data_IF_718839653401
#
_entry.id   IF_718839653401
#
_cell.length_a   1.000
_cell.length_b   1.000
_cell.length_c   1.000
_cell.angle_alpha   90.00
_cell.angle_beta   90.00
_cell.angle_gamma   90.00
#
_symmetry.space_group_name_H-M   'P 1'
#
loop_
_entity.id
_entity.type
_entity.pdbx_description
1 polymer ?
#
# COMPACT_ATOMS: atom_id res chain seq x y z
N UNK A 1 13.38 7.07 -9.78
CA UNK A 1 12.13 7.88 -10.13
C UNK A 1 11.65 8.34 -10.96
N UNK A 2 12.38 8.63 -12.25
CA UNK A 2 12.16 9.37 -13.39
C UNK A 2 11.57 8.95 -13.95
N UNK A 3 11.25 7.72 -14.60
CA UNK A 3 9.96 6.67 -15.03
C UNK A 3 8.64 6.97 -14.57
N UNK A 4 8.53 7.40 -13.35
CA UNK A 4 7.25 7.56 -12.72
C UNK A 4 6.57 9.00 -13.28
N UNK A 5 7.54 9.70 -13.50
CA UNK A 5 7.27 11.49 -13.96
C UNK A 5 6.39 11.18 -15.59
N UNK A 6 6.63 9.95 -16.33
CA UNK A 6 6.83 9.95 -17.60
C UNK A 6 6.39 8.43 -17.71
N UNK A 7 5.66 7.36 -17.30
CA UNK A 7 5.33 6.43 -17.22
C UNK A 7 5.07 5.91 -18.80
N UNK A 8 5.44 4.85 -19.46
CA UNK A 8 4.60 4.10 -20.63
C UNK A 8 3.20 4.03 -20.59
N UNK A 9 2.76 4.23 -21.77
CA UNK A 9 1.35 3.89 -21.60
C UNK A 9 0.44 2.53 -21.29
N UNK A 10 1.17 1.81 -20.92
CA UNK A 10 0.53 0.23 -20.62
C UNK A 10 0.88 0.43 -19.08
N UNK A 11 1.09 1.30 -18.40
CA UNK A 11 1.35 1.25 -16.88
C UNK A 11 -0.10 2.17 -16.27
N UNK A 12 -0.95 1.01 -15.08
CA UNK A 12 -1.81 1.15 -14.86
C UNK A 12 -2.13 2.56 -14.01
N UNK A 13 -0.72 3.51 -13.40
CA UNK A 13 -0.59 4.23 -12.37
C UNK A 13 -0.60 5.68 -13.01
N UNK A 14 -1.12 6.51 -12.91
CA UNK A 14 -1.26 7.92 -13.66
C UNK A 14 0.43 8.67 -12.94
N UNK A 15 0.55 9.14 -14.20
CA UNK A 15 2.15 10.07 -14.33
C UNK A 15 2.04 11.21 -12.98
N UNK A 16 3.19 10.75 -12.32
CA UNK A 16 3.54 11.57 -10.74
C UNK A 16 5.11 11.30 -10.77
N UNK A 17 5.41 13.04 -10.43
CA UNK A 17 6.86 13.51 -10.39
C UNK A 17 7.03 13.68 -8.56
N UNK A 18 7.48 12.78 -8.32
CA UNK A 18 7.73 12.56 -6.56
C UNK A 18 8.33 13.71 -5.68
N UNK A 19 9.52 13.66 -6.45
CA UNK A 19 10.81 15.06 -6.50
C UNK A 19 10.38 16.34 -6.70
N UNK A 20 9.17 16.55 -7.83
CA UNK A 20 8.39 17.77 -7.38
C UNK A 20 7.61 17.92 -6.83
N UNK A 21 7.07 17.23 -6.45
CA UNK A 21 6.19 16.78 -5.50
C UNK A 21 6.79 17.24 -3.68
N UNK A 22 7.64 16.34 -3.49
CA UNK A 22 8.20 16.67 -2.45
C UNK A 22 8.70 18.30 -2.26
N UNK A 23 9.38 19.01 -3.68
CA UNK A 23 9.42 20.05 -3.59
C UNK A 23 8.89 21.18 -3.02
N UNK A 24 7.68 20.99 -3.84
CA UNK A 24 6.32 21.78 -3.30
C UNK A 24 5.87 21.44 -2.23
N UNK A 25 5.84 20.56 -1.20
CA UNK A 25 5.40 20.50 0.21
C UNK A 25 6.49 21.33 1.13
N UNK A 26 7.81 20.91 0.43
CA UNK A 26 9.31 21.92 1.22
C UNK A 26 8.88 23.33 1.30
N UNK A 27 8.87 23.93 -0.10
CA UNK A 27 8.46 25.58 -0.54
C UNK A 27 7.23 25.59 0.21
N UNK A 28 5.95 24.86 0.69
CA UNK A 28 4.66 25.38 1.22
C UNK A 28 5.21 25.46 3.13
N UNK A 29 5.54 24.21 3.58
CA UNK A 29 6.20 24.33 4.88
C UNK A 29 7.00 25.60 5.16
N UNK A 30 8.50 26.00 4.76
CA UNK A 30 8.84 27.06 4.75
C UNK A 30 8.24 28.34 4.30
N UNK A 31 7.57 28.32 3.71
CA UNK A 31 6.15 29.59 3.41
C UNK A 31 5.20 29.57 4.77
N UNK A 32 5.48 28.76 5.80
CA UNK A 32 4.37 28.54 6.04
C UNK A 32 3.06 28.53 5.98
N UNK A 33 2.87 28.19 5.26
CA UNK A 33 1.22 28.00 4.37
C UNK A 33 0.10 26.42 5.21
N UNK A 34 1.01 26.14 5.91
CA UNK A 34 -0.13 25.10 6.45
C UNK A 34 -0.86 25.71 8.16
N UNK A 35 -2.06 25.23 7.97
CA UNK A 35 -3.01 26.03 9.07
C UNK A 35 -2.37 24.70 10.39
N UNK A 36 -1.85 23.60 10.06
CA UNK A 36 -1.65 22.86 11.69
C UNK A 36 -0.72 22.02 10.34
N UNK A 37 -0.15 21.46 11.92
CA UNK A 37 0.64 19.72 11.14
C UNK A 37 0.08 19.01 10.64
N UNK A 38 -1.79 18.21 11.24
CA UNK A 38 -2.24 17.43 10.44
C UNK A 38 -2.30 17.73 8.89
N UNK A 39 -2.62 18.98 8.53
CA UNK A 39 -2.99 19.57 6.79
C UNK A 39 -1.31 19.36 6.39
N UNK A 40 -0.37 19.35 6.83
CA UNK A 40 1.31 19.34 6.30
C UNK A 40 1.29 17.80 5.95
N UNK A 41 1.01 16.96 7.02
CA UNK A 41 1.41 15.36 7.20
C UNK A 41 0.44 14.88 6.23
N UNK A 42 -0.73 15.70 5.85
CA UNK A 42 -2.05 14.62 4.96
C UNK A 42 -1.19 15.46 3.68
N UNK A 43 -0.63 16.61 3.68
CA UNK A 43 0.23 16.40 2.07
C UNK A 43 1.30 16.03 1.34
N UNK A 44 2.52 16.09 2.50
CA UNK A 44 3.31 14.99 2.71
C UNK A 44 2.74 13.20 2.43
N UNK A 45 1.66 13.18 2.79
CA UNK A 45 1.70 11.67 2.57
C UNK A 45 1.07 11.37 1.53
N UNK A 46 0.14 12.59 0.74
CA UNK A 46 -0.26 12.24 -0.91
C UNK A 46 0.84 12.39 -1.89
N UNK A 47 2.09 12.80 -1.60
CA UNK A 47 3.23 12.42 -2.25
C UNK A 47 3.50 11.26 -2.61
N UNK A 48 3.46 10.50 -1.46
CA UNK A 48 3.74 8.90 -1.77
C UNK A 48 2.47 8.00 -1.97
N UNK A 49 1.50 8.51 -1.44
CA UNK A 49 0.09 7.92 -1.95
C UNK A 49 0.09 7.61 -3.51
N UNK A 50 0.47 8.80 -4.44
CA UNK A 50 0.16 8.87 -5.69
C UNK A 50 1.66 7.62 -5.75
N UNK A 51 2.27 7.47 -5.43
CA UNK A 51 3.79 7.07 -5.97
C UNK A 51 3.58 5.96 -6.74
N UNK A 52 2.18 5.33 -6.48
CA UNK A 52 2.11 3.47 -6.55
C UNK A 52 3.02 2.65 -6.38
N UNK A 53 3.87 2.73 -5.07
CA UNK A 53 5.42 2.27 -5.06
C UNK A 53 5.57 1.77 -3.28
N UNK A 54 5.05 0.60 -3.24
CA UNK A 54 5.00 0.02 -1.88
C UNK A 54 6.16 -0.22 -0.87
N UNK A 55 7.34 0.69 -1.76
CA UNK A 55 8.64 0.58 -0.83
C UNK A 55 8.79 2.02 -0.14
N UNK A 56 7.96 3.29 -0.86
CA UNK A 56 7.76 4.62 -0.38
C UNK A 56 6.56 4.71 0.48
N UNK A 57 6.69 4.29 1.45
CA UNK A 57 5.39 4.67 2.50
C UNK A 57 5.37 5.42 3.83
N UNK A 58 5.00 6.57 3.71
CA UNK A 58 5.01 7.19 5.18
C UNK A 58 3.62 7.44 6.11
N UNK A 59 3.73 7.06 7.21
CA UNK A 59 2.76 7.15 8.04
C UNK A 59 2.72 8.33 8.52
N UNK A 60 2.12 9.12 8.61
CA UNK A 60 1.56 10.41 9.23
C UNK A 60 0.95 10.27 10.72
N UNK A 61 1.76 10.56 11.66
CA UNK A 61 1.23 9.99 13.27
C UNK A 61 0.17 11.16 13.53
N UNK A 62 -0.29 12.35 12.98
CA UNK A 62 -1.12 13.24 13.36
C UNK A 62 -2.38 12.35 12.84
N UNK A 63 -2.44 11.48 11.66
CA UNK A 63 -3.37 10.40 11.38
C UNK A 63 -3.33 9.29 11.85
N UNK A 64 -2.38 8.48 12.51
CA UNK A 64 -2.09 7.23 12.32
C UNK A 64 -2.21 6.73 13.96
N UNK A 65 -1.49 7.68 14.88
CA UNK A 65 -1.73 7.20 16.23
C UNK A 65 -2.74 7.82 16.54
N UNK A 66 -3.99 8.15 16.54
CA UNK A 66 -4.95 8.49 17.08
C UNK A 66 -6.27 6.79 16.93
N UNK A 67 -6.42 7.02 15.69
CA UNK A 67 -6.87 5.30 16.15
C UNK A 67 -6.97 4.65 14.23
N UNK A 68 -6.80 3.61 14.22
CA UNK A 68 -6.30 2.65 13.15
C UNK A 68 -7.30 2.04 12.87
N UNK A 69 -8.35 1.41 11.60
CA UNK A 69 -9.23 0.51 11.18
C UNK A 69 -8.09 -0.56 10.70
N UNK A 70 -7.54 -1.67 10.91
CA UNK A 70 -7.30 -2.96 10.48
C UNK A 70 -8.06 -3.91 10.31
N UNK A 71 -7.37 -5.02 9.39
CA UNK A 71 -8.80 -6.02 9.32
C UNK A 71 -7.80 -6.85 10.22
N UNK A 72 -8.41 -7.84 11.27
CA UNK A 72 -8.58 -8.62 12.35
C UNK A 72 -7.75 -10.10 11.58
N UNK A 73 -7.88 -10.06 10.61
CA UNK A 73 -7.54 -11.68 9.46
C UNK A 73 -7.23 -11.38 8.41
N UNK A 74 -6.04 -11.65 7.55
CA UNK A 74 -5.99 -11.57 6.27
C UNK A 74 -6.96 -12.75 5.09
N UNK A 75 -7.03 -12.35 4.19
CA UNK A 75 -8.41 -13.19 3.13
C UNK A 75 -7.29 -13.39 2.00
N UNK A 76 -7.34 -14.23 1.34
CA UNK A 76 -7.07 -14.95 0.05
C UNK A 76 -7.97 -15.63 -1.23
N UNK A 77 -7.48 -15.39 -2.06
CA UNK A 77 -8.98 -15.92 -3.21
C UNK A 77 -7.79 -17.15 -3.69
N UNK A 78 -8.71 -18.15 -3.45
CA UNK A 78 -7.35 -19.29 -3.88
C UNK A 78 -8.39 -20.23 -4.81
N UNK A 79 -8.37 -20.54 -5.48
CA UNK A 79 -8.87 -21.85 -6.75
C UNK A 79 -8.16 -23.19 -5.87
N UNK A 80 -9.08 -23.86 -5.18
CA UNK A 80 -9.12 -25.29 -4.60
C UNK A 80 -8.33 -26.33 -5.45
N UNK A 81 -8.64 -26.07 -6.42
CA UNK A 81 -8.36 -27.25 -8.13
C UNK A 81 -7.38 -26.67 -8.76
N UNK A 82 -6.85 -25.27 -8.87
CA UNK A 82 -6.17 -24.61 -9.54
C UNK A 82 -6.62 -24.33 -11.08
N UNK A 83 -8.26 -24.62 -11.54
CA UNK A 83 -9.00 -24.72 -12.26
C UNK A 83 -10.23 -24.37 -12.23
N UNK A 84 -11.03 -24.05 -11.30
CA UNK A 84 -12.29 -23.63 -10.54
C UNK A 84 -12.04 -22.18 -10.07
N UNK A 85 -13.15 -21.16 -10.58
CA UNK A 85 -12.96 -19.76 -10.07
C UNK A 85 -12.69 -20.04 -8.11
N UNK A 86 -11.94 -18.83 -7.99
CA UNK A 86 -11.36 -19.18 -6.85
C UNK A 86 -12.52 -18.58 -5.33
N UNK A 87 -12.45 -18.99 -4.47
CA UNK A 87 -13.21 -18.87 -3.36
C UNK A 87 -12.19 -18.06 -2.08
N UNK A 88 -12.73 -17.14 -1.62
CA UNK A 88 -12.82 -16.22 -0.39
C UNK A 88 -11.84 -17.53 0.49
N UNK A 89 -10.74 -17.33 1.58
CA UNK A 89 -10.76 -18.19 2.58
C UNK A 89 -9.59 -17.13 3.88
N UNK A 90 -9.70 -17.50 4.80
CA UNK A 90 -8.88 -17.08 5.53
C UNK A 90 -7.21 -17.84 5.46
N UNK A 91 -6.24 -16.79 5.41
CA UNK A 91 -5.04 -17.33 4.71
C UNK A 91 -4.09 -17.86 5.79
N UNK A 92 -4.17 -17.54 7.02
CA UNK A 92 -4.10 -18.59 8.27
C UNK A 92 -5.15 -19.95 8.05
N UNK A 93 -5.91 -20.39 7.81
CA UNK A 93 -6.39 -22.00 7.45
C UNK A 93 -5.96 -22.40 6.19
N UNK A 94 -5.60 -21.72 5.29
CA UNK A 94 -5.09 -22.19 3.71
C UNK A 94 -3.91 -22.77 3.96
N UNK A 95 -2.90 -22.19 4.92
CA UNK A 95 -1.50 -22.41 5.30
C UNK A 95 -1.46 -23.72 5.94
N UNK A 96 -2.59 -23.95 7.11
CA UNK A 96 -2.53 -24.93 8.06
C UNK A 96 -3.15 -26.51 7.16
N UNK A 97 -4.31 -26.21 6.45
CA UNK A 97 -4.44 -27.52 5.22
C UNK A 97 -3.31 -27.63 4.61
N UNK A 98 -2.45 -26.84 3.82
CA UNK A 98 -1.00 -26.97 3.31
C UNK A 98 -0.09 -27.60 3.97
N UNK A 99 0.25 -27.42 5.09
CA UNK A 99 0.68 -28.26 5.90
C UNK A 99 0.66 -29.60 6.28
N UNK A 100 -0.93 -29.62 6.54
CA UNK A 100 -1.11 -30.88 6.93
C UNK A 100 -1.03 -32.08 5.55
N UNK A 101 -1.76 -31.61 4.33
CA UNK A 101 -1.38 -32.53 3.24
C UNK A 101 -0.46 -32.68 3.19
N UNK A 102 0.77 -31.97 3.18
CA UNK A 102 2.28 -32.42 3.09
C UNK A 102 2.50 -32.52 3.80
N UNK A 103 2.01 -33.41 5.20
CA UNK A 103 2.40 -34.38 5.99
C UNK A 103 2.00 -35.34 6.29
N UNK A 104 0.54 -35.44 5.17
CA UNK A 104 -0.19 -36.86 5.14
C UNK A 104 0.79 -37.81 4.06
N UNK A 105 1.23 -36.67 3.28
CA UNK A 105 2.29 -37.36 1.59
C UNK A 105 3.54 -38.27 1.87
N UNK A 106 3.94 -38.54 3.21
CA UNK A 106 5.49 -38.90 3.72
C UNK A 106 4.78 -40.20 4.80
N UNK A 107 3.43 -40.57 4.71
CA UNK A 107 3.35 -41.82 5.68
C UNK A 107 2.93 -43.27 4.84
#
# INVERSE_FOLDING_TARGET
MAWKKDPSADYDCPAHDVIAALDQVRRNLVANRYANEYVFQIDLYRVFLRGCDGHIILFPDAATKGFVFGRQWSLVSVSEDGRSLPVIKLYGLVTVRLLAVQTSDFS
#
